data_IF_304536850375
#
_entry.id   IF_304536850375
#
_cell.length_a   1.000
_cell.length_b   1.000
_cell.length_c   1.000
_cell.angle_alpha   90.00
_cell.angle_beta   90.00
_cell.angle_gamma   90.00
#
_symmetry.space_group_name_H-M   'P 1'
#
loop_
_entity.id
_entity.type
_entity.pdbx_description
1 polymer ?
#
# COMPACT_ATOMS: atom_id res chain seq x y z
N UNK A 1 -15.09 10.27 36.37
CA UNK A 1 -13.47 9.82 36.14
C UNK A 1 -13.52 10.79 34.74
N UNK A 2 -12.58 11.66 34.88
CA UNK A 2 -12.24 12.36 33.54
C UNK A 2 -10.84 11.73 33.24
N UNK A 3 -11.18 11.16 32.05
CA UNK A 3 -10.17 10.48 30.91
C UNK A 3 -9.13 11.54 30.67
N UNK A 4 -7.81 12.04 31.29
CA UNK A 4 -6.78 12.92 30.62
C UNK A 4 -6.48 12.14 29.12
N UNK A 5 -6.91 13.38 28.30
CA UNK A 5 -6.69 13.33 26.75
C UNK A 5 -5.36 14.12 27.12
N UNK A 6 -4.10 13.08 27.90
CA UNK A 6 -2.59 13.75 27.42
C UNK A 6 -2.35 14.01 26.02
N UNK A 7 -2.10 15.30 25.56
CA UNK A 7 -1.98 15.92 24.54
C UNK A 7 -0.29 14.68 24.10
N UNK A 8 -0.10 14.26 22.67
CA UNK A 8 0.97 13.54 21.94
C UNK A 8 2.01 14.06 22.75
N UNK A 9 2.96 13.34 23.66
CA UNK A 9 4.46 13.92 23.77
C UNK A 9 4.93 14.52 22.47
N UNK A 10 5.42 16.11 22.55
CA UNK A 10 5.70 16.76 21.52
C UNK A 10 7.10 16.45 20.54
N UNK A 11 7.74 15.25 21.49
CA UNK A 11 8.74 14.18 20.73
C UNK A 11 7.89 13.65 20.01
N UNK A 12 6.80 12.37 19.94
CA UNK A 12 6.09 11.81 19.05
C UNK A 12 5.74 12.72 17.56
N UNK A 13 5.11 14.14 18.04
CA UNK A 13 4.61 14.53 16.57
C UNK A 13 5.48 14.75 15.51
N UNK A 14 6.66 15.02 16.24
CA UNK A 14 7.93 15.76 15.89
C UNK A 14 8.44 14.63 15.17
N UNK A 15 8.66 13.32 15.78
CA UNK A 15 9.39 12.05 14.69
C UNK A 15 8.49 11.15 13.96
N UNK A 16 7.28 11.62 13.85
CA UNK A 16 5.94 11.00 12.96
C UNK A 16 6.15 11.45 11.61
N UNK A 17 6.12 13.26 11.89
CA UNK A 17 6.16 13.91 10.64
C UNK A 17 7.46 13.86 10.19
N UNK A 18 8.41 13.77 10.94
CA UNK A 18 10.24 13.43 10.02
C UNK A 18 10.22 11.60 9.41
N UNK A 19 9.72 11.47 10.34
CA UNK A 19 9.56 9.68 9.64
C UNK A 19 8.57 9.46 8.16
N UNK A 20 6.80 10.20 8.40
CA UNK A 20 6.85 10.58 7.43
C UNK A 20 7.14 10.87 6.16
N UNK A 21 8.05 12.29 6.24
CA UNK A 21 8.97 12.76 5.55
C UNK A 21 9.56 12.26 4.49
N UNK A 22 10.36 10.64 5.46
CA UNK A 22 11.11 10.12 4.61
C UNK A 22 10.44 9.17 4.09
N UNK A 23 9.33 8.66 4.46
CA UNK A 23 8.71 7.84 3.58
C UNK A 23 8.32 8.83 2.16
N UNK A 24 7.85 10.01 2.18
CA UNK A 24 7.53 10.70 0.92
C UNK A 24 8.79 10.70 0.34
N UNK A 25 10.04 11.19 0.62
CA UNK A 25 11.21 11.08 -0.11
C UNK A 25 11.71 10.13 -0.72
N UNK A 26 11.56 8.67 0.11
CA UNK A 26 11.97 7.48 -0.71
C UNK A 26 10.91 7.12 -2.21
N UNK A 27 9.69 7.51 -1.51
CA UNK A 27 8.90 7.27 -2.65
C UNK A 27 9.28 8.02 -4.27
N UNK A 28 9.54 9.79 -3.95
CA UNK A 28 9.77 10.26 -4.63
C UNK A 28 11.12 9.51 -5.27
N UNK A 29 12.29 8.89 -4.73
CA UNK A 29 13.19 8.26 -5.13
C UNK A 29 12.99 7.43 -6.40
N UNK A 30 12.13 6.42 -5.79
CA UNK A 30 11.82 5.21 -6.14
C UNK A 30 11.24 5.17 -7.42
N UNK A 31 10.52 6.45 -7.54
CA UNK A 31 9.35 6.64 -8.96
C UNK A 31 10.69 7.42 -9.63
N UNK A 32 11.50 8.56 -9.63
CA UNK A 32 12.77 9.02 -10.32
C UNK A 32 13.76 8.11 -11.14
N UNK A 33 14.00 7.10 -10.23
CA UNK A 33 14.37 5.83 -10.64
C UNK A 33 14.37 5.05 -11.55
N UNK A 34 13.20 4.45 -11.86
CA UNK A 34 11.76 3.76 -12.33
C UNK A 34 12.06 4.63 -13.43
N UNK A 35 11.67 6.27 -13.57
CA UNK A 35 11.69 6.75 -14.74
C UNK A 35 13.26 7.10 -15.63
N UNK A 36 13.88 6.83 -14.67
CA UNK A 36 15.63 7.03 -15.17
C UNK A 36 15.51 5.49 -15.89
N UNK A 37 14.95 4.83 -15.33
CA UNK A 37 15.10 3.27 -16.20
C UNK A 37 14.61 3.15 -17.47
N UNK A 38 13.20 3.44 -17.26
CA UNK A 38 12.33 3.63 -19.21
C UNK A 38 13.34 4.35 -20.10
N UNK A 39 13.68 5.70 -19.89
CA UNK A 39 14.29 6.15 -20.18
C UNK A 39 15.56 5.89 -20.84
N UNK A 40 16.51 4.85 -20.32
CA UNK A 40 17.65 3.89 -20.52
C UNK A 40 16.86 2.67 -21.48
N UNK A 41 15.89 2.18 -20.70
CA UNK A 41 15.28 1.19 -22.00
C UNK A 41 15.02 1.49 -23.28
N UNK A 42 14.35 2.93 -23.74
CA UNK A 42 13.77 3.21 -25.07
C UNK A 42 15.07 3.93 -25.71
N UNK A 43 16.25 4.32 -24.58
CA UNK A 43 17.43 4.85 -25.84
C UNK A 43 18.03 3.91 -26.75
N UNK A 44 18.08 4.09 -27.90
CA UNK A 44 18.39 3.91 -29.01
C UNK A 44 19.81 4.24 -29.65
N UNK A 45 20.82 5.18 -29.12
CA UNK A 45 21.99 5.32 -29.05
C UNK A 45 23.15 4.56 -28.45
N UNK A 46 22.59 4.48 -26.98
CA UNK A 46 23.16 3.44 -26.45
C UNK A 46 23.49 1.81 -27.00
N UNK A 47 24.74 1.53 -27.38
CA UNK A 47 24.71 0.23 -27.75
C UNK A 47 23.72 -0.98 -26.34
N UNK A 48 23.28 -1.64 -27.67
CA UNK A 48 21.90 -2.75 -27.21
C UNK A 48 22.78 -3.40 -25.59
N UNK A 49 24.17 -4.10 -25.90
CA UNK A 49 24.97 -4.96 -24.47
C UNK A 49 25.27 -3.86 -23.54
N UNK A 50 25.74 -2.67 -23.91
CA UNK A 50 25.85 -1.81 -22.32
C UNK A 50 24.41 -1.22 -21.95
N UNK A 51 23.49 -1.09 -23.12
CA UNK A 51 21.55 -0.98 -22.14
C UNK A 51 21.73 -2.10 -21.24
N UNK A 52 21.59 -3.01 -21.80
CA UNK A 52 21.12 -4.19 -20.87
C UNK A 52 21.80 -4.54 -19.52
N UNK A 53 23.21 -3.92 -19.81
CA UNK A 53 23.96 -4.46 -18.41
C UNK A 53 23.58 -2.93 -17.55
N UNK A 54 23.61 -1.91 -17.85
CA UNK A 54 23.11 -0.59 -17.33
C UNK A 54 21.44 -0.87 -16.54
N UNK A 55 20.70 -1.81 -17.72
CA UNK A 55 19.26 -2.05 -17.28
C UNK A 55 19.24 -2.65 -16.34
N UNK A 56 20.23 -4.09 -16.48
CA UNK A 56 20.56 -5.07 -15.10
C UNK A 56 21.17 -4.39 -13.78
N UNK A 57 21.83 -3.68 -13.88
CA UNK A 57 22.45 -3.25 -12.84
C UNK A 57 21.35 -2.69 -12.03
N UNK A 58 20.85 -1.39 -12.73
CA UNK A 58 19.90 -0.54 -11.92
C UNK A 58 18.29 -1.17 -11.19
N UNK A 59 18.16 -2.50 -11.99
CA UNK A 59 17.12 -2.86 -11.68
C UNK A 59 17.36 -3.67 -10.21
N UNK A 60 18.80 -4.66 -10.08
CA UNK A 60 19.43 -4.99 -8.84
C UNK A 60 19.00 -3.78 -8.33
N UNK A 61 19.97 -2.51 -7.88
CA UNK A 61 19.59 -1.44 -7.29
C UNK A 61 18.30 -0.99 -6.84
N UNK A 62 17.31 -1.23 -7.58
CA UNK A 62 16.08 -0.53 -7.54
C UNK A 62 15.49 -1.30 -6.25
N UNK A 63 15.39 -3.10 -6.67
CA UNK A 63 15.35 -4.23 -6.15
C UNK A 63 15.68 -3.86 -4.63
N UNK A 64 16.88 -3.66 -4.38
CA UNK A 64 17.41 -3.43 -3.19
C UNK A 64 16.58 -2.53 -2.40
N UNK A 65 16.99 -0.95 -3.00
CA UNK A 65 16.48 0.32 -2.54
C UNK A 65 14.40 -0.48 -2.11
N UNK A 66 13.61 -0.96 -2.58
CA UNK A 66 12.21 -1.54 -2.76
C UNK A 66 12.62 -1.82 -1.44
N UNK A 67 13.52 -2.89 -0.97
CA UNK A 67 13.12 -3.81 0.02
C UNK A 67 13.51 -2.79 1.27
N UNK A 68 13.93 -1.86 1.28
CA UNK A 68 14.80 -1.14 2.51
C UNK A 68 13.12 -0.13 2.14
N UNK A 69 12.47 0.47 1.54
CA UNK A 69 11.54 1.04 1.17
C UNK A 69 10.20 -0.31 2.37
N UNK A 70 10.13 -0.96 1.96
CA UNK A 70 9.27 -1.78 2.88
C UNK A 70 9.39 -2.19 3.89
N UNK A 71 11.08 -2.16 4.76
CA UNK A 71 10.89 -2.54 5.74
C UNK A 71 11.03 -0.77 6.86
N UNK A 72 11.26 -0.23 5.97
CA UNK A 72 10.90 1.42 6.67
C UNK A 72 9.36 1.72 6.61
N UNK A 73 8.89 1.50 5.90
CA UNK A 73 7.13 1.94 5.51
C UNK A 73 6.53 1.27 6.54
N UNK A 74 6.60 -0.19 6.91
CA UNK A 74 6.06 -1.07 8.14
C UNK A 74 6.46 -0.64 9.16
N UNK A 75 8.01 0.04 9.54
CA UNK A 75 8.20 0.55 10.71
C UNK A 75 7.08 1.69 10.73
N UNK A 76 7.03 2.78 9.63
CA UNK A 76 6.38 3.66 9.68
C UNK A 76 4.82 3.69 9.94
N UNK A 77 4.01 2.46 9.48
CA UNK A 77 2.89 2.25 9.77
C UNK A 77 2.92 1.84 11.11
N UNK A 78 3.59 0.90 12.30
CA UNK A 78 3.88 0.06 12.99
C UNK A 78 3.78 1.50 14.34
N UNK A 79 5.02 2.10 13.81
CA UNK A 79 4.68 3.52 14.77
C UNK A 79 3.72 4.30 14.76
N UNK A 80 2.52 4.55 13.57
CA UNK A 80 1.32 5.49 13.38
C UNK A 80 0.35 5.16 14.06
N UNK A 81 0.44 3.50 14.17
CA UNK A 81 -0.58 3.05 14.74
C UNK A 81 -0.77 3.37 16.41
N UNK A 82 0.29 3.64 17.21
CA UNK A 82 0.46 3.79 18.55
C UNK A 82 0.18 5.41 18.62
N UNK A 83 0.02 6.42 17.68
CA UNK A 83 -0.33 7.21 17.93
C UNK A 83 -1.90 8.12 17.21
N UNK A 84 -2.00 9.51 17.21
CA UNK A 84 -3.07 10.37 16.98
C UNK A 84 -3.11 10.24 15.59
N UNK A 85 -2.60 10.23 14.78
CA UNK A 85 -2.28 10.19 13.36
C UNK A 85 -3.27 9.26 12.14
N UNK A 86 -3.96 9.18 11.98
CA UNK A 86 -4.88 8.47 10.99
C UNK A 86 -3.86 8.22 9.43
N UNK A 87 -3.92 6.81 9.37
CA UNK A 87 -3.40 6.26 8.58
C UNK A 87 -3.78 5.20 7.72
N UNK A 88 -4.37 5.21 6.95
CA UNK A 88 -5.00 4.30 6.19
C UNK A 88 -4.64 4.25 4.67
N UNK A 89 -4.72 2.91 4.37
CA UNK A 89 -4.27 2.69 3.10
C UNK A 89 -5.21 2.57 1.61
N UNK A 90 -5.58 3.24 0.92
CA UNK A 90 -6.85 2.48 -0.16
C UNK A 90 -5.66 1.90 -1.61
N UNK A 91 -6.23 0.70 -1.92
CA UNK A 91 -6.19 -0.34 -2.92
C UNK A 91 -7.02 0.11 -4.39
N UNK A 92 -6.56 0.04 -5.42
CA UNK A 92 -7.92 -0.29 -6.24
C UNK A 92 -6.92 -1.16 -7.64
N UNK A 93 -7.47 -2.59 -7.08
CA UNK A 93 -7.18 -3.25 -8.09
C UNK A 93 -8.78 -3.91 -8.50
N UNK A 94 -8.19 -4.74 -10.20
CA UNK A 94 -8.76 -5.43 -10.75
C UNK A 94 -8.64 -7.06 -10.92
N UNK A 95 -9.99 -7.66 -10.64
CA UNK A 95 -9.87 -8.87 -10.59
C UNK A 95 -10.48 -9.62 -12.32
N UNK A 96 -9.33 -10.40 -12.66
CA UNK A 96 -10.14 -10.94 -14.17
C UNK A 96 -9.74 -11.98 -14.22
N UNK A 97 -10.45 -12.40 -15.27
CA UNK A 97 -11.08 -13.72 -15.01
C UNK A 97 -9.85 -14.84 -15.29
N UNK A 98 -9.89 -16.05 -14.42
CA UNK A 98 -9.18 -17.01 -13.88
C UNK A 98 -8.47 -16.46 -12.43
N UNK A 99 -8.90 -15.52 -11.96
CA UNK A 99 -8.74 -14.99 -10.15
C UNK A 99 -7.34 -14.44 -10.29
N UNK A 100 -7.07 -13.45 -10.88
CA UNK A 100 -6.08 -12.60 -11.25
C UNK A 100 -6.32 -11.35 -10.85
N UNK A 101 -5.50 -11.29 -10.15
CA UNK A 101 -5.60 -9.63 -9.32
C UNK A 101 -4.46 -8.67 -9.95
N UNK A 102 -4.47 -7.55 -10.66
CA UNK A 102 -3.93 -6.79 -11.17
C UNK A 102 -4.16 -5.23 -10.13
N UNK A 103 -2.80 -4.74 -9.59
CA UNK A 103 -3.27 -3.54 -8.91
C UNK A 103 -2.88 -2.22 -9.74
N UNK A 104 -4.00 -1.25 -10.30
CA UNK A 104 -4.16 -0.13 -10.34
C UNK A 104 -3.25 1.00 -9.62
N UNK A 105 -3.72 1.12 -8.25
CA UNK A 105 -3.12 2.24 -7.96
C UNK A 105 -3.15 1.83 -6.12
N UNK A 106 -1.97 2.42 -5.84
CA UNK A 106 -1.82 2.15 -4.11
C UNK A 106 -1.84 3.76 -3.55
N UNK A 107 -2.80 4.21 -2.56
CA UNK A 107 -2.20 5.41 -2.00
C UNK A 107 -2.33 4.99 -0.28
N UNK A 108 -1.31 5.72 -0.30
CA UNK A 108 -1.45 6.16 1.68
C UNK A 108 -2.21 7.57 1.79
N UNK A 109 -2.72 7.20 3.10
CA UNK A 109 -4.01 8.62 3.81
C UNK A 109 -3.03 8.80 4.79
N UNK A 110 -2.63 9.97 4.86
CA UNK A 110 -2.23 10.30 6.23
C UNK A 110 -2.93 11.64 6.75
N UNK A 111 -4.05 11.88 7.96
CA UNK A 111 -4.79 12.85 8.17
C UNK A 111 -5.62 12.92 7.09
N UNK A 112 -5.95 12.35 6.31
CA UNK A 112 -6.92 12.60 5.01
C UNK A 112 -6.26 12.87 3.88
N UNK A 113 -4.69 13.36 3.79
CA UNK A 113 -3.73 13.75 2.55
C UNK A 113 -3.39 12.29 1.55
N UNK A 114 -3.95 12.12 0.41
CA UNK A 114 -3.26 11.52 -0.08
C UNK A 114 -1.88 11.44 -0.68
N UNK A 115 -1.23 10.20 -0.58
CA UNK A 115 0.38 9.88 -0.90
C UNK A 115 0.29 8.68 -1.80
N UNK A 116 0.30 8.66 -3.37
CA UNK A 116 0.23 7.38 -3.92
C UNK A 116 1.81 6.94 -3.39
N UNK A 117 1.63 5.53 -3.38
CA UNK A 117 2.52 4.23 -2.80
C UNK A 117 2.92 3.02 -3.81
N UNK A 118 4.29 2.42 -3.77
CA UNK A 118 4.44 1.53 -5.06
C UNK A 118 3.54 0.35 -4.70
N UNK A 119 3.18 0.11 -6.25
CA UNK A 119 1.78 -1.00 -6.33
C UNK A 119 2.00 -2.45 -5.26
N UNK A 120 3.20 -2.53 -4.76
CA UNK A 120 4.07 -3.93 -3.72
C UNK A 120 2.96 -3.68 -2.59
N UNK A 121 3.36 -2.36 -2.21
CA UNK A 121 2.27 -1.80 -0.52
C UNK A 121 0.96 -2.66 -0.53
N UNK A 122 0.15 -2.37 -2.01
CA UNK A 122 -0.92 -2.60 -2.52
C UNK A 122 -1.57 -3.97 -2.76
N UNK A 123 0.24 -4.59 -3.07
CA UNK A 123 -0.08 -6.35 -3.20
C UNK A 123 -0.45 -7.24 -1.82
N UNK A 124 0.70 -6.63 -0.93
CA UNK A 124 0.52 -7.22 0.51
C UNK A 124 -0.99 -7.02 1.17
N UNK A 125 -1.79 -5.95 0.63
CA UNK A 125 -3.08 -5.89 1.27
C UNK A 125 -3.76 -7.19 0.12
N UNK A 126 -3.81 -7.03 -0.80
CA UNK A 126 -4.84 -7.53 -1.83
C UNK A 126 -4.17 -9.28 -1.74
N UNK A 127 -3.37 -9.32 -1.61
CA UNK A 127 -2.69 -11.26 -1.03
C UNK A 127 -3.55 -11.87 0.58
N UNK A 128 -4.21 -10.90 0.91
CA UNK A 128 -4.95 -10.73 2.46
C UNK A 128 -6.63 -11.33 1.84
N UNK A 129 -6.91 -10.47 0.46
CA UNK A 129 -8.23 -10.54 0.10
C UNK A 129 -8.39 -12.16 -0.51
N UNK A 130 -9.62 -12.50 -0.17
CA UNK A 130 -9.97 -13.76 -1.09
C UNK A 130 -10.74 -13.40 -2.05
N UNK A 131 -10.06 -12.50 -2.92
CA UNK A 131 -10.57 -12.29 -4.46
C UNK A 131 -11.30 -13.17 -5.57
N UNK A 132 -10.75 -14.22 -5.36
CA UNK A 132 -10.72 -15.38 -6.19
C UNK A 132 -11.70 -16.13 -6.03
N UNK A 133 -12.41 -16.17 -4.67
CA UNK A 133 -13.49 -16.58 -4.27
C UNK A 133 -14.85 -16.04 -4.98
N UNK A 134 -14.84 -14.69 -5.50
CA UNK A 134 -15.89 -13.98 -6.38
C UNK A 134 -15.80 -12.51 -5.43
N UNK A 135 -16.70 -11.61 -5.63
CA UNK A 135 -17.16 -10.54 -4.83
C UNK A 135 -17.80 -10.98 -3.39
N UNK A 136 -18.56 -11.51 -3.20
CA UNK A 136 -19.05 -11.96 -1.83
C UNK A 136 -18.09 -11.99 -0.92
N UNK A 137 -16.94 -12.44 -1.27
CA UNK A 137 -15.71 -13.21 0.22
C UNK A 137 -15.12 -12.04 -0.09
N UNK A 138 -14.42 -11.00 -1.39
CA UNK A 138 -14.35 -9.53 -0.85
C UNK A 138 -15.24 -8.78 0.05
N UNK A 139 -17.09 -8.73 -0.12
CA UNK A 139 -17.44 -7.74 1.05
C UNK A 139 -17.25 -8.29 2.24
N UNK A 140 -17.36 -9.86 2.16
CA UNK A 140 -17.08 -10.47 4.00
C UNK A 140 -16.07 -10.15 4.12
N UNK A 141 -14.50 -9.86 3.69
CA UNK A 141 -13.28 -10.19 4.40
C UNK A 141 -13.43 -8.68 4.92
N UNK A 142 -14.21 -7.73 3.88
CA UNK A 142 -14.19 -5.88 4.09
C UNK A 142 -15.05 -5.54 5.18
N UNK A 143 -15.89 -6.68 5.29
CA UNK A 143 -16.84 -6.30 6.53
C UNK A 143 -16.49 -6.83 8.16
N UNK A 144 -15.70 -7.84 7.61
CA UNK A 144 -15.11 -8.65 9.19
C UNK A 144 -13.91 -7.38 9.64
N UNK A 145 -12.81 -6.85 8.64
CA UNK A 145 -12.24 -5.72 9.34
C UNK A 145 -12.48 -4.61 9.66
N UNK A 146 -13.34 -3.73 9.03
CA UNK A 146 -14.41 -2.69 8.92
C UNK A 146 -14.92 -3.34 10.81
N UNK A 147 -15.69 -3.96 10.86
CA UNK A 147 -15.95 -4.64 12.17
C UNK A 147 -14.80 -4.55 13.17
N UNK A 148 -14.22 -5.13 12.81
CA UNK A 148 -12.29 -5.24 13.82
C UNK A 148 -11.75 -3.24 14.13
N UNK A 149 -11.79 -2.70 13.28
CA UNK A 149 -11.25 -1.51 13.34
C UNK A 149 -12.55 -0.85 14.13
N UNK A 150 -13.29 -0.71 13.84
CA UNK A 150 -14.65 -0.16 14.39
C UNK A 150 -14.53 -0.27 15.87
N UNK A 151 -14.44 -1.76 16.81
CA UNK A 151 -14.05 -1.84 17.77
C UNK A 151 -12.81 -1.48 18.69
N UNK A 152 -11.65 -1.10 17.42
CA UNK A 152 -10.66 -0.76 18.13
C UNK A 152 -10.80 1.17 17.69
N UNK A 153 -11.19 1.25 16.87
CA UNK A 153 -11.09 2.98 16.91
C UNK A 153 -12.57 3.49 17.25
N UNK A 154 -13.04 3.14 18.23
CA UNK A 154 -14.24 3.79 18.94
C UNK A 154 -15.31 4.35 17.89
N UNK A 155 -15.97 3.41 17.03
CA UNK A 155 -16.55 3.49 15.82
C UNK A 155 -16.77 4.49 14.70
N UNK A 156 -15.21 5.01 14.27
CA UNK A 156 -14.89 5.90 13.18
C UNK A 156 -15.38 5.28 12.03
N UNK A 157 -16.19 5.19 11.42
CA UNK A 157 -16.53 4.35 10.30
C UNK A 157 -16.15 5.13 8.91
N UNK A 158 -15.79 6.52 9.05
CA UNK A 158 -15.33 6.94 8.07
C UNK A 158 -13.98 6.87 7.55
N UNK A 159 -13.13 6.09 8.19
CA UNK A 159 -12.00 5.44 7.19
C UNK A 159 -11.62 4.48 6.30
N UNK A 160 -12.98 3.57 6.73
CA UNK A 160 -13.18 2.42 6.09
C UNK A 160 -13.56 2.53 4.56
N UNK A 161 -13.40 2.16 3.24
CA UNK A 161 -14.27 2.40 2.18
C UNK A 161 -14.35 1.34 1.49
N UNK A 162 -15.42 0.68 0.76
CA UNK A 162 -15.59 -0.26 -0.39
C UNK A 162 -16.25 0.41 -1.53
N UNK A 163 -15.84 0.18 -2.44
CA UNK A 163 -16.45 0.33 -4.20
C UNK A 163 -16.20 -1.68 -5.01
N UNK A 164 -17.00 -1.75 -5.08
CA UNK A 164 -17.06 -3.03 -6.09
C UNK A 164 -17.43 -2.24 -7.24
N UNK A 165 -17.32 -2.66 -8.57
CA UNK A 165 -17.96 -2.13 -10.13
C UNK A 165 -17.80 -3.16 -10.59
N UNK A 166 -18.50 -3.82 -11.01
CA UNK A 166 -18.78 -5.49 -12.20
C UNK A 166 -18.53 -4.25 -13.69
N UNK A 167 -17.47 -4.72 -14.12
CA UNK A 167 -17.29 -4.27 -15.90
C UNK A 167 -17.72 -5.78 -16.46
N UNK A 168 -18.91 -5.57 -17.67
CA UNK A 168 -19.42 -6.76 -18.22
C UNK A 168 -18.66 -7.14 -19.81
N UNK A 169 -18.07 -5.90 -20.17
CA UNK A 169 -17.13 -5.74 -21.08
C UNK A 169 -15.77 -5.13 -21.19
N UNK A 170 -14.92 -5.59 -22.27
CA UNK A 170 -14.82 -6.94 -23.27
C UNK A 170 -14.68 -8.15 -22.26
N UNK A 171 -14.57 -8.19 -21.64
CA UNK A 171 -14.79 -9.57 -20.44
C UNK A 171 -14.91 -9.19 -18.67
N UNK A 172 -16.30 -9.89 -18.82
CA UNK A 172 -16.51 -10.16 -17.36
C UNK A 172 -15.46 -10.05 -15.96
N UNK A 173 -15.23 -8.96 -15.50
CA UNK A 173 -14.13 -8.59 -14.23
C UNK A 173 -14.62 -7.53 -13.06
N UNK A 174 -14.28 -7.55 -12.36
CA UNK A 174 -14.46 -7.00 -11.09
C UNK A 174 -13.16 -5.71 -10.15
N UNK A 175 -13.84 -4.40 -10.77
CA UNK A 175 -12.81 -3.52 -10.55
C UNK A 175 -13.29 -3.14 -8.89
N UNK A 176 -12.28 -3.50 -8.35
CA UNK A 176 -12.24 -2.89 -6.31
C UNK A 176 -11.19 -1.70 -5.81
N UNK A 177 -12.13 -0.85 -5.53
CA UNK A 177 -11.25 -0.01 -4.55
C UNK A 177 -11.56 -0.21 -3.15
N UNK A 178 -10.73 -0.30 -2.45
CA UNK A 178 -10.77 -0.70 -0.47
C UNK A 178 -9.71 -0.07 -0.16
N UNK A 179 -10.37 0.58 0.76
CA UNK A 179 -9.50 1.38 1.88
C UNK A 179 -9.45 1.11 3.31
N UNK A 180 -8.69 0.78 3.66
CA UNK A 180 -8.76 -0.07 5.81
C UNK A 180 -7.29 1.27 6.05
N UNK A 181 -7.70 0.77 7.73
CA UNK A 181 -6.86 1.30 8.07
C UNK A 181 -5.42 0.33 7.92
N UNK A 182 -4.07 1.21 7.62
CA UNK A 182 -2.80 0.79 7.28
C UNK A 182 -2.17 -0.32 8.11
N UNK A 183 -2.45 -0.24 8.77
CA UNK A 183 -1.94 -0.95 10.55
C UNK A 183 -2.69 -2.55 10.27
N UNK A 184 -3.67 -3.04 8.82
CA UNK A 184 -3.69 -4.34 8.47
C UNK A 184 -2.66 -4.55 8.12
N UNK A 185 -1.43 -4.30 7.50
CA UNK A 185 -0.11 -4.72 7.16
C UNK A 185 0.80 -5.39 8.20
N UNK A 186 0.60 -4.76 9.69
CA UNK A 186 1.66 -5.30 10.27
C UNK A 186 0.94 -6.32 11.01
N UNK A 187 -0.35 -5.97 11.38
CA UNK A 187 -1.11 -7.18 12.33
C UNK A 187 -1.54 -8.52 11.69
N UNK A 188 -1.60 -8.55 10.46
CA UNK A 188 -1.51 -9.70 9.99
C UNK A 188 0.10 -10.60 9.37
N UNK A 189 0.23 -11.53 10.08
CA UNK A 189 1.75 -11.94 9.96
C UNK A 189 1.76 -12.34 8.46
N UNK A 190 2.83 -11.89 8.10
CA UNK A 190 3.53 -12.41 6.77
C UNK A 190 3.20 -14.02 6.80
N UNK A 191 2.22 -14.23 5.90
CA UNK A 191 1.70 -15.65 5.52
C UNK A 191 3.04 -16.42 5.40
N UNK A 192 3.58 -17.23 6.19
CA UNK A 192 4.88 -17.97 5.99
C UNK A 192 4.27 -19.08 4.74
N UNK A 193 4.84 -18.57 3.66
CA UNK A 193 5.26 -19.16 2.89
C UNK A 193 5.90 -20.45 2.88
N UNK A 194 4.95 -22.10 2.54
CA UNK A 194 5.84 -23.42 2.57
C UNK A 194 6.41 -23.44 4.17
N UNK A 195 5.13 -24.32 4.72
CA UNK A 195 5.79 -26.25 5.35
C UNK A 195 4.57 -26.93 4.65
#
# INVERSE_FOLDING_TARGET
MQDNLSLPDSTYEREFWKRYSSVRQMIREIRRENQLLHQIRDETVIPDQARDMAVTAMLRELSDKHQIFLDFFHNFISFSAQGLHRTDLQVTFTVLPGGIAEIEKSLLYVDGRPEEVPVEIGQQLVDFVPYEKGWEAILAFYRKEETRFDRLFGANLERCALVIKKELFPTPSYSVTMRLPAQILVEQPLSPGSE
#
